data_IF_561973071453
#
_entry.id   IF_561973071453
#
_cell.length_a   1.000
_cell.length_b   1.000
_cell.length_c   1.000
_cell.angle_alpha   90.00
_cell.angle_beta   90.00
_cell.angle_gamma   90.00
#
_symmetry.space_group_name_H-M   'P 1'
#
loop_
_entity.id
_entity.type
_entity.pdbx_description
1 polymer ?
#
# COMPACT_ATOMS: atom_id res chain seq x y z
N UNK A 1 -83.11 -4.52 -3.21
CA UNK A 1 -82.93 -2.54 -3.57
C UNK A 1 -81.69 -2.27 -2.36
N UNK A 2 -80.50 -2.62 -2.18
CA UNK A 2 -79.89 -1.34 -1.90
C UNK A 2 -79.40 -0.75 -0.37
N UNK A 3 -78.90 -0.88 0.60
CA UNK A 3 -76.83 -0.11 0.34
C UNK A 3 -76.37 -0.91 1.61
N UNK A 4 -75.18 -0.78 1.51
CA UNK A 4 -73.67 -0.12 2.05
C UNK A 4 -73.77 0.45 3.34
N UNK A 5 -73.05 -0.12 3.93
CA UNK A 5 -71.30 0.47 4.49
C UNK A 5 -71.89 1.08 5.98
N UNK A 6 -70.93 1.56 7.08
CA UNK A 6 -69.80 1.15 7.16
C UNK A 6 -69.25 1.31 8.89
N UNK A 7 -68.10 0.68 9.33
CA UNK A 7 -67.32 1.38 10.43
C UNK A 7 -66.66 -0.04 10.73
N UNK A 8 -65.15 0.26 10.65
CA UNK A 8 -63.77 0.11 11.06
C UNK A 8 -63.62 -0.50 12.54
N UNK A 9 -62.86 -1.33 12.86
CA UNK A 9 -61.74 -0.62 13.33
C UNK A 9 -61.46 -1.87 14.73
N UNK A 10 -60.80 -2.90 14.32
CA UNK A 10 -59.35 -3.42 15.15
C UNK A 10 -58.50 -4.16 13.83
N UNK A 11 -57.30 -3.77 13.94
CA UNK A 11 -56.27 -4.31 13.53
C UNK A 11 -55.20 -5.50 14.46
N UNK A 12 -54.97 -6.51 13.55
CA UNK A 12 -54.64 -6.99 14.01
C UNK A 12 -53.16 -7.06 14.21
N UNK A 13 -52.00 -7.51 15.18
CA UNK A 13 -50.77 -7.09 15.24
C UNK A 13 -50.22 -7.20 14.16
N UNK A 14 -49.14 -6.37 14.07
CA UNK A 14 -48.16 -5.87 12.84
C UNK A 14 -46.99 -7.57 12.92
N UNK A 15 -47.33 -8.12 12.16
CA UNK A 15 -46.13 -9.00 11.94
C UNK A 15 -44.54 -8.57 11.94
N UNK A 16 -43.86 -8.45 13.12
CA UNK A 16 -42.48 -8.12 13.08
C UNK A 16 -41.81 -9.09 12.03
N UNK A 17 -41.63 -8.57 10.52
CA UNK A 17 -40.58 -8.98 9.92
C UNK A 17 -39.56 -9.31 10.34
N UNK A 18 -39.11 -10.17 11.00
CA UNK A 18 -37.49 -10.85 10.88
C UNK A 18 -36.69 -10.20 9.92
N UNK A 19 -35.75 -8.66 9.57
CA UNK A 19 -34.89 -9.08 8.63
C UNK A 19 -34.46 -10.30 8.58
N UNK A 20 -34.68 -10.83 7.55
CA UNK A 20 -33.71 -12.16 7.47
C UNK A 20 -32.43 -11.15 6.68
N UNK A 21 -31.59 -11.45 6.98
CA UNK A 21 -30.18 -10.80 6.61
C UNK A 21 -30.26 -11.63 5.69
N UNK A 22 -29.72 -10.89 4.38
CA UNK A 22 -29.58 -11.92 3.56
C UNK A 22 -28.35 -12.36 3.42
N UNK A 23 -28.38 -14.02 2.91
CA UNK A 23 -26.94 -14.89 3.29
C UNK A 23 -25.48 -14.58 2.73
N UNK A 24 -25.98 -13.84 1.49
CA UNK A 24 -24.98 -13.22 1.15
C UNK A 24 -24.23 -12.05 1.87
N UNK A 25 -24.90 -11.36 2.75
CA UNK A 25 -24.21 -10.21 3.61
C UNK A 25 -23.26 -10.79 4.73
N UNK A 26 -23.26 -12.14 4.97
CA UNK A 26 -22.77 -12.69 6.66
C UNK A 26 -21.15 -12.40 6.70
N UNK A 27 -20.57 -11.87 7.32
CA UNK A 27 -19.55 -11.60 7.41
C UNK A 27 -18.38 -13.30 7.93
N UNK A 28 -17.87 -13.53 7.61
CA UNK A 28 -16.46 -14.64 7.77
C UNK A 28 -15.80 -14.13 8.67
N UNK A 29 -15.24 -14.77 9.17
CA UNK A 29 -13.40 -14.83 9.33
C UNK A 29 -12.58 -15.30 8.64
N UNK A 30 -12.12 -14.95 7.38
CA UNK A 30 -10.97 -15.77 6.80
C UNK A 30 -9.32 -16.10 7.68
N UNK A 31 -8.76 -16.96 7.29
CA UNK A 31 -7.13 -17.13 7.80
C UNK A 31 -6.62 -17.46 6.54
N UNK A 32 -5.60 -16.65 6.19
CA UNK A 32 -4.84 -16.73 4.93
C UNK A 32 -3.59 -17.45 5.67
N UNK A 33 -2.66 -18.20 5.16
CA UNK A 33 -1.38 -18.55 5.39
C UNK A 33 -0.45 -18.02 3.88
N UNK A 34 0.10 -17.05 4.37
CA UNK A 34 1.47 -16.93 3.57
C UNK A 34 3.08 -17.14 4.58
N UNK A 35 3.64 -16.96 4.88
CA UNK A 35 4.35 -17.00 5.63
C UNK A 35 4.22 -16.81 7.35
N UNK A 36 3.53 -16.19 7.37
CA UNK A 36 2.19 -16.08 8.80
C UNK A 36 0.98 -16.42 8.45
N UNK A 37 0.92 -16.90 9.60
CA UNK A 37 -1.06 -16.45 9.34
C UNK A 37 -1.60 -15.51 10.04
N UNK A 38 -2.44 -14.85 9.08
CA UNK A 38 -3.41 -13.82 9.39
C UNK A 38 -5.03 -13.80 9.32
N UNK A 39 -5.72 -13.20 10.23
CA UNK A 39 -6.93 -13.27 10.11
C UNK A 39 -7.57 -11.82 9.59
N UNK A 40 -8.57 -12.32 8.85
CA UNK A 40 -9.11 -10.69 8.33
C UNK A 40 -11.11 -11.13 8.38
N UNK A 41 -11.98 -9.93 8.35
CA UNK A 41 -13.52 -10.24 8.13
C UNK A 41 -14.06 -10.13 6.93
N UNK A 42 -14.32 -10.61 6.21
CA UNK A 42 -14.79 -10.63 4.81
C UNK A 42 -16.57 -10.91 4.53
N UNK A 43 -17.03 -10.52 3.77
CA UNK A 43 -18.49 -10.61 3.82
C UNK A 43 -18.46 -11.73 2.48
N UNK A 44 -19.23 -12.89 2.78
CA UNK A 44 -19.32 -13.90 1.81
C UNK A 44 -19.94 -14.02 0.57
N UNK A 45 -20.44 -13.00 0.29
CA UNK A 45 -21.03 -11.96 -1.81
C UNK A 45 -19.52 -11.18 -1.92
N UNK A 46 -18.37 -11.01 -1.09
CA UNK A 46 -17.38 -10.53 -1.81
C UNK A 46 -16.50 -11.03 -3.21
N UNK A 47 -15.82 -10.34 -3.83
CA UNK A 47 -15.51 -10.85 -5.00
C UNK A 47 -13.99 -11.41 -4.20
N UNK A 48 -13.35 -12.64 -4.97
CA UNK A 48 -11.94 -12.73 -4.46
C UNK A 48 -10.49 -11.62 -5.23
N UNK A 49 -10.92 -10.81 -6.15
CA UNK A 49 -10.30 -9.93 -6.17
C UNK A 49 -10.31 -8.31 -5.13
N UNK A 50 -11.75 -8.73 -4.43
CA UNK A 50 -11.21 -7.70 -2.75
C UNK A 50 -10.58 -8.64 -1.79
N UNK A 51 -10.44 -9.31 -1.90
CA UNK A 51 -9.99 -10.46 -0.99
C UNK A 51 -8.34 -10.17 -1.06
N UNK A 52 -7.76 -10.47 -2.72
CA UNK A 52 -6.63 -9.96 -2.86
C UNK A 52 -5.99 -8.63 -2.84
N UNK A 53 -6.59 -7.66 -2.49
CA UNK A 53 -7.00 -5.97 -2.37
C UNK A 53 -6.70 -6.18 -0.90
N UNK A 54 -7.54 -6.72 0.01
CA UNK A 54 -7.09 -6.74 1.72
C UNK A 54 -5.88 -7.66 2.08
N UNK A 55 -5.19 -9.08 1.01
CA UNK A 55 -4.23 -9.43 1.70
C UNK A 55 -3.23 -8.28 1.13
N UNK A 56 -3.18 -7.86 0.10
CA UNK A 56 -2.24 -6.83 -0.45
C UNK A 56 -1.95 -5.18 0.46
N UNK A 57 -3.22 -5.02 1.22
CA UNK A 57 -2.77 -3.62 2.08
C UNK A 57 -2.26 -4.43 3.24
N UNK A 58 -2.46 -5.58 3.84
CA UNK A 58 -2.36 -6.21 4.78
C UNK A 58 -0.42 -6.38 4.78
N UNK A 59 -0.52 -7.27 3.97
CA UNK A 59 0.93 -8.20 3.88
C UNK A 59 2.04 -7.44 2.89
N UNK A 60 1.91 -6.23 2.12
CA UNK A 60 2.41 -5.57 1.32
C UNK A 60 2.57 -6.62 0.27
N UNK A 61 1.47 -7.09 -0.64
CA UNK A 61 1.67 -8.15 -1.91
C UNK A 61 0.99 -7.59 -2.75
N UNK A 62 1.73 -7.00 -4.08
CA UNK A 62 0.44 -7.06 -4.94
C UNK A 62 -0.48 -7.87 -5.57
N UNK A 63 -1.57 -7.56 -5.90
CA UNK A 63 -2.91 -8.62 -6.70
C UNK A 63 -2.27 -9.17 -7.05
N UNK A 64 -1.81 -8.89 -8.54
CA UNK A 64 -1.31 -9.72 -9.35
C UNK A 64 -0.25 -10.79 -8.97
N UNK A 65 0.63 -10.64 -7.96
CA UNK A 65 1.89 -11.65 -7.49
C UNK A 65 0.75 -12.61 -6.27
N UNK A 66 -0.55 -12.32 -5.81
CA UNK A 66 -1.58 -13.19 -5.49
C UNK A 66 -2.01 -14.38 -5.74
N UNK A 67 -1.77 -16.11 -5.35
CA UNK A 67 -2.87 -16.77 -5.94
C UNK A 67 -3.37 -17.79 -4.59
N UNK A 68 -4.88 -16.94 -4.64
CA UNK A 68 -5.06 -17.73 -3.60
C UNK A 68 -5.80 -19.90 -3.79
N UNK A 69 -6.11 -20.23 -2.84
CA UNK A 69 -6.46 -21.52 -2.66
C UNK A 69 -7.08 -21.88 -1.74
N UNK A 70 -8.32 -22.62 -1.59
CA UNK A 70 -9.19 -22.80 -0.52
C UNK A 70 -9.06 -24.41 -1.17
N UNK A 71 -8.95 -25.17 -0.04
CA UNK A 71 -8.63 -27.04 0.16
C UNK A 71 -7.91 -27.35 -1.13
N UNK A 72 -6.94 -26.76 -1.67
CA UNK A 72 -6.03 -27.10 -2.91
C UNK A 72 -6.97 -26.97 -4.36
N UNK A 73 -8.22 -25.93 -4.06
CA UNK A 73 -8.43 -25.09 -5.11
C UNK A 73 -8.34 -24.28 -5.36
N UNK A 74 -7.70 -23.41 -6.62
CA UNK A 74 -7.23 -22.25 -7.00
C UNK A 74 -8.60 -21.07 -7.15
N UNK A 75 -8.77 -20.19 -6.79
CA UNK A 75 -9.72 -18.88 -6.33
C UNK A 75 -9.51 -18.37 -7.63
N UNK A 76 -10.59 -17.53 -8.42
CA UNK A 76 -10.61 -16.88 -9.51
C UNK A 76 -11.18 -15.55 -9.20
N UNK A 77 -10.35 -14.79 -9.94
CA UNK A 77 -11.14 -13.11 -9.80
C UNK A 77 -12.65 -13.33 -10.67
N UNK A 78 -13.16 -12.10 -10.46
CA UNK A 78 -14.34 -12.40 -10.67
C UNK A 78 -15.88 -13.22 -10.28
N UNK A 79 -15.20 -14.30 -9.11
CA UNK A 79 -15.95 -15.13 -8.43
C UNK A 79 -16.21 -14.58 -6.71
N UNK A 80 -17.54 -15.20 -6.65
CA UNK A 80 -17.61 -14.32 -5.39
C UNK A 80 -17.16 -15.84 -4.25
N UNK A 81 -16.71 -15.52 -2.94
CA UNK A 81 -16.44 -16.33 -1.89
C UNK A 81 -17.03 -17.41 -1.51
N UNK A 82 -18.55 -17.28 -1.77
CA UNK A 82 -19.74 -17.82 -1.59
C UNK A 82 -20.08 -18.80 -2.72
N UNK A 83 -19.03 -18.35 -3.92
CA UNK A 83 -19.25 -19.43 -5.29
C UNK A 83 -18.47 -21.06 -5.01
N UNK A 84 -17.65 -20.90 -3.90
CA UNK A 84 -16.42 -21.49 -3.42
C UNK A 84 -17.15 -22.61 -2.45
N UNK A 85 -18.46 -21.85 -1.58
CA UNK A 85 -18.77 -22.66 -0.98
C UNK A 85 -20.26 -23.77 -1.47
N UNK A 86 -20.15 -23.33 -2.74
CA UNK A 86 -21.87 -23.65 -3.24
C UNK A 86 -21.40 -24.86 -4.54
N UNK A 87 -20.82 -25.47 -4.85
CA UNK A 87 -20.62 -25.89 -5.93
C UNK A 87 -20.54 -27.79 -5.25
N UNK A 88 -21.64 -28.23 -5.49
CA UNK A 88 -22.69 -29.18 -5.55
C UNK A 88 -22.46 -30.84 -6.25
N UNK A 89 -21.09 -30.59 -7.03
CA UNK A 89 -20.76 -31.62 -7.67
C UNK A 89 -19.33 -32.66 -7.63
N UNK A 90 -18.99 -32.70 -6.70
CA UNK A 90 -18.01 -33.56 -5.96
C UNK A 90 -18.13 -33.90 -4.03
N UNK A 91 -17.57 -35.03 -3.67
CA UNK A 91 -18.20 -35.33 -2.93
C UNK A 91 -17.31 -35.01 -1.19
N UNK A 92 -16.74 -33.58 -1.77
CA UNK A 92 -16.51 -32.69 -0.81
C UNK A 92 -16.98 -31.46 -0.98
N UNK A 93 -17.67 -31.17 -0.43
CA UNK A 93 -18.36 -29.82 -0.42
C UNK A 93 -17.77 -29.42 0.34
N UNK A 94 -16.76 -28.42 0.02
CA UNK A 94 -16.08 -27.15 0.59
C UNK A 94 -17.48 -26.08 1.24
N UNK A 95 -17.48 -26.71 2.68
CA UNK A 95 -18.67 -25.48 3.68
C UNK A 95 -17.14 -24.80 3.70
N UNK A 96 -17.69 -23.06 3.02
CA UNK A 96 -16.51 -22.41 3.58
C UNK A 96 -17.13 -21.84 5.39
N UNK A 97 -16.58 -22.34 5.61
CA UNK A 97 -17.06 -21.75 7.50
C UNK A 97 -16.08 -20.60 8.30
N UNK A 98 -16.67 -20.47 9.06
CA UNK A 98 -16.25 -18.96 9.75
C UNK A 98 -14.55 -19.75 10.10
N UNK A 99 -13.61 -19.36 10.08
CA UNK A 99 -12.66 -20.13 10.55
C UNK A 99 -11.64 -20.35 9.23
N UNK A 100 -12.61 -20.77 7.86
CA UNK A 100 -11.77 -20.97 6.96
C UNK A 100 -10.15 -21.06 6.75
N UNK A 101 -9.38 -21.77 6.38
CA UNK A 101 -7.80 -21.54 5.83
C UNK A 101 -7.69 -21.76 4.21
N UNK A 102 -7.46 -20.45 3.84
CA UNK A 102 -7.21 -20.01 2.64
C UNK A 102 -5.46 -20.07 2.86
N UNK A 103 -5.13 -20.71 1.58
CA UNK A 103 -3.13 -20.69 1.36
C UNK A 103 -3.09 -19.46 0.25
N UNK A 104 -2.46 -18.81 0.30
CA UNK A 104 -1.80 -18.03 -0.10
C UNK A 104 -0.48 -18.56 -1.34
N UNK A 105 -0.73 -18.58 -2.61
CA UNK A 105 0.87 -18.89 -3.24
C UNK A 105 1.43 -17.84 -3.56
N UNK A 106 2.77 -17.10 -3.28
CA UNK A 106 3.22 -16.21 -3.57
C UNK A 106 4.13 -17.01 -4.42
N UNK A 107 4.53 -16.46 -5.60
CA UNK A 107 6.01 -17.02 -6.71
C UNK A 107 6.63 -15.82 -6.29
N UNK A 108 7.60 -15.86 -5.31
CA UNK A 108 7.93 -14.90 -5.28
C UNK A 108 9.73 -15.05 -6.25
N UNK A 109 9.85 -13.79 -7.37
CA UNK A 109 10.86 -13.93 -8.38
C UNK A 109 12.19 -14.18 -7.42
N UNK A 110 12.67 -15.51 -7.31
CA UNK A 110 13.67 -15.33 -6.99
C UNK A 110 14.85 -14.34 -6.66
N UNK A 111 14.94 -13.75 -8.11
CA UNK A 111 15.82 -12.38 -8.10
C UNK A 111 15.35 -11.37 -8.77
N UNK A 112 15.02 -10.46 -8.66
CA UNK A 112 15.21 -8.98 -9.91
C UNK A 112 16.36 -7.88 -9.69
N UNK A 113 16.55 -7.99 -11.13
CA UNK A 113 17.59 -7.04 -11.51
C UNK A 113 17.28 -5.90 -12.16
N UNK A 114 17.36 -4.57 -11.31
CA UNK A 114 17.34 -3.00 -12.23
C UNK A 114 18.53 -2.12 -11.89
N UNK A 115 18.14 -1.44 -12.37
CA UNK A 115 18.89 0.04 -12.33
C UNK A 115 19.07 1.33 -11.43
N UNK A 116 19.94 1.32 -10.85
CA UNK A 116 20.04 3.03 -10.07
C UNK A 116 20.26 3.79 -10.79
N UNK A 117 19.93 4.85 -11.17
CA UNK A 117 20.18 5.99 -11.93
C UNK A 117 20.92 6.89 -10.82
N UNK A 118 22.10 7.64 -10.79
CA UNK A 118 22.89 8.11 -9.63
C UNK A 118 22.44 9.73 -10.33
N UNK A 119 22.59 10.70 -9.14
CA UNK A 119 22.96 12.33 -9.71
C UNK A 119 23.80 12.41 -10.80
N UNK A 120 25.08 11.99 -11.12
CA UNK A 120 25.52 11.71 -11.36
C UNK A 120 25.16 10.81 -13.18
N UNK A 121 24.48 10.42 -13.22
CA UNK A 121 23.90 10.03 -14.49
C UNK A 121 24.88 8.61 -14.71
N UNK A 122 24.95 8.25 -13.61
CA UNK A 122 26.15 6.80 -13.36
C UNK A 122 24.65 5.81 -13.59
N UNK A 123 24.51 4.82 -13.76
CA UNK A 123 23.46 3.64 -14.09
C UNK A 123 24.56 2.44 -12.93
N UNK A 124 23.90 1.82 -11.75
CA UNK A 124 24.18 0.81 -11.14
C UNK A 124 23.32 -0.73 -11.54
N UNK A 125 23.36 -1.37 -11.51
CA UNK A 125 23.19 -2.34 -11.19
C UNK A 125 22.60 -2.82 -10.29
N UNK A 126 21.58 -3.53 -9.80
CA UNK A 126 21.18 -4.08 -8.42
C UNK A 126 20.32 -5.12 -8.71
N UNK A 127 21.04 -6.49 -8.23
CA UNK A 127 20.02 -7.83 -8.13
C UNK A 127 19.93 -8.05 -6.83
N UNK A 128 18.81 -8.26 -6.44
CA UNK A 128 18.24 -8.37 -4.77
C UNK A 128 16.99 -9.49 -5.19
N UNK A 129 15.97 -9.65 -4.38
CA UNK A 129 15.07 -10.10 -3.61
C UNK A 129 13.77 -9.60 -4.08
N UNK A 130 12.90 -9.32 -4.84
CA UNK A 130 11.46 -8.92 -4.56
C UNK A 130 10.94 -8.51 -3.26
N UNK A 131 11.49 -9.30 -2.41
CA UNK A 131 10.70 -9.35 -0.79
C UNK A 131 11.42 -8.01 -0.97
N UNK A 132 12.76 -7.55 -1.11
CA UNK A 132 13.80 -6.71 -0.26
C UNK A 132 13.11 -5.37 -0.09
N UNK A 133 13.37 -4.37 1.25
CA UNK A 133 12.67 -3.18 1.44
C UNK A 133 13.27 -1.95 0.43
N UNK A 134 12.79 -1.17 0.09
CA UNK A 134 13.24 -0.04 -0.66
C UNK A 134 14.91 0.04 0.35
N UNK A 135 14.88 0.42 1.72
CA UNK A 135 15.93 0.56 2.75
C UNK A 135 16.73 -0.27 2.54
N UNK A 136 16.67 -1.61 1.89
CA UNK A 136 17.63 -3.14 2.01
C UNK A 136 18.57 -2.83 0.81
N UNK A 137 17.39 -1.96 -0.48
CA UNK A 137 18.14 -1.57 -1.60
C UNK A 137 19.08 -0.32 -1.63
N UNK A 138 18.48 0.40 -0.45
CA UNK A 138 19.80 1.93 -0.64
C UNK A 138 20.85 1.34 0.18
N UNK A 139 20.98 0.21 1.32
CA UNK A 139 22.09 0.06 1.79
C UNK A 139 23.04 -0.25 1.13
N UNK A 140 22.52 -1.53 -0.03
CA UNK A 140 23.20 -2.06 -0.84
C UNK A 140 23.59 -1.38 -1.67
N UNK A 141 23.20 -0.17 -2.78
CA UNK A 141 23.36 0.76 -2.89
C UNK A 141 24.25 1.65 -2.16
N UNK A 142 24.22 1.44 -1.47
CA UNK A 142 25.65 2.59 -0.35
C UNK A 142 26.79 2.20 -0.35
N UNK A 143 26.59 0.79 0.30
CA UNK A 143 27.98 -0.50 0.20
C UNK A 143 29.09 -0.51 -1.59
N UNK A 144 27.91 0.27 -2.56
CA UNK A 144 28.73 0.11 -3.85
C UNK A 144 28.84 1.52 -4.18
N UNK A 145 28.92 2.34 -3.66
CA UNK A 145 28.89 3.96 -3.90
C UNK A 145 29.79 4.57 -2.31
N UNK A 146 29.54 5.78 -2.40
CA UNK A 146 29.69 6.32 -1.18
C UNK A 146 29.17 7.39 -0.47
N UNK A 147 27.71 7.51 -1.29
CA UNK A 147 26.57 7.82 -0.88
C UNK A 147 25.33 7.25 0.21
N UNK A 148 25.74 8.27 1.39
CA UNK A 148 24.85 7.50 2.60
C UNK A 148 23.60 7.27 2.45
N UNK A 149 23.14 6.29 2.84
CA UNK A 149 21.09 5.76 2.54
C UNK A 149 20.55 6.75 3.02
N UNK A 150 21.05 7.54 4.06
CA UNK A 150 19.93 8.26 4.84
C UNK A 150 20.13 10.02 3.81
N UNK A 151 20.87 10.09 2.61
CA UNK A 151 21.26 11.66 1.72
C UNK A 151 19.68 11.41 0.84
N UNK A 152 19.61 10.59 0.12
CA UNK A 152 18.59 10.42 -0.65
C UNK A 152 17.57 9.71 -0.74
N UNK A 153 16.46 9.86 -1.70
CA UNK A 153 15.15 8.52 -1.89
C UNK A 153 15.53 7.97 -3.04
N UNK A 154 14.81 7.11 -3.41
CA UNK A 154 14.74 6.42 -4.55
C UNK A 154 13.19 6.45 -5.29
N UNK A 155 13.31 6.62 -6.36
CA UNK A 155 11.78 7.26 -7.23
C UNK A 155 12.14 6.36 -8.46
N UNK A 156 10.61 5.85 -8.64
CA UNK A 156 10.14 5.13 -10.07
C UNK A 156 9.03 6.42 -11.05
N UNK A 157 9.72 7.00 -11.69
CA UNK A 157 9.40 7.81 -12.12
C UNK A 157 9.26 9.10 -11.38
N UNK A 158 7.96 9.65 -11.31
CA UNK A 158 7.61 10.93 -10.49
C UNK A 158 7.53 10.22 -8.39
N UNK A 159 7.05 9.07 -8.61
CA UNK A 159 7.04 8.29 -7.12
C UNK A 159 8.19 8.20 -6.39
N UNK A 160 7.96 9.05 -5.39
CA UNK A 160 8.95 8.35 -4.19
C UNK A 160 8.92 6.99 -3.43
N UNK A 161 9.52 6.29 -3.68
CA UNK A 161 9.90 4.91 -2.71
C UNK A 161 9.58 5.08 -1.28
N UNK A 162 9.13 4.25 -0.40
CA UNK A 162 9.03 4.38 0.87
C UNK A 162 9.94 3.22 1.11
N UNK A 163 10.54 3.62 2.26
CA UNK A 163 11.60 2.71 2.74
C UNK A 163 11.82 1.42 3.13
N UNK A 164 10.15 1.23 3.93
CA UNK A 164 9.35 0.24 4.66
C UNK A 164 8.62 -0.93 3.17
N UNK A 165 8.01 0.09 2.14
CA UNK A 165 8.00 -1.15 1.29
C UNK A 165 8.76 -1.66 0.73
N UNK A 166 8.39 -3.18 -0.11
CA UNK A 166 9.17 -3.73 -0.82
C UNK A 166 9.42 -3.64 -2.15
N UNK A 167 10.34 -4.34 -3.39
CA UNK A 167 10.23 -3.99 -4.47
C UNK A 167 9.03 -4.50 -5.33
N UNK A 168 8.81 -5.84 -4.82
CA UNK A 168 7.18 -6.73 -5.07
C UNK A 168 5.94 -5.57 -5.06
N UNK A 169 5.87 -4.35 -3.85
CA UNK A 169 4.98 -3.55 -3.39
C UNK A 169 4.69 -2.62 -4.62
N UNK A 170 6.08 -2.62 -5.07
CA UNK A 170 6.03 -1.35 -6.39
C UNK A 170 5.58 -1.74 -7.48
N UNK A 171 5.98 -2.82 -8.16
CA UNK A 171 6.09 -4.00 -9.43
C UNK A 171 7.07 -3.62 -9.45
N UNK A 172 8.00 -3.26 -9.06
CA UNK A 172 9.75 -3.38 -9.88
C UNK A 172 9.80 -4.39 -10.63
N UNK A 173 10.41 -4.43 -11.72
CA UNK A 173 10.46 -4.99 -13.08
C UNK A 173 12.18 -5.34 -13.22
N UNK A 174 12.53 -6.27 -14.00
CA UNK A 174 13.68 -6.17 -14.72
C UNK A 174 14.20 -5.35 -15.46
N UNK A 175 15.26 -4.79 -15.68
CA UNK A 175 15.52 -3.58 -16.49
C UNK A 175 15.01 -2.26 -15.90
N UNK A 176 13.81 -2.21 -14.70
CA UNK A 176 13.43 -0.70 -14.38
C UNK A 176 14.86 0.25 -14.24
N UNK A 177 14.57 0.96 -14.38
CA UNK A 177 15.26 2.23 -13.93
C UNK A 177 15.11 3.25 -12.83
N UNK A 178 15.36 3.39 -11.39
CA UNK A 178 14.83 4.07 -10.53
C UNK A 178 16.20 5.34 -10.46
N UNK A 179 15.53 6.23 -10.34
CA UNK A 179 16.46 7.33 -9.76
C UNK A 179 16.33 7.54 -8.50
N UNK A 180 18.02 8.13 -7.95
CA UNK A 180 17.95 8.73 -7.11
C UNK A 180 18.38 10.10 -7.14
N UNK A 181 17.64 10.35 -5.74
CA UNK A 181 17.53 12.35 -5.96
C UNK A 181 17.49 11.98 -4.34
N UNK A 182 18.71 13.40 -3.88
CA UNK A 182 18.77 14.22 -2.50
C UNK A 182 17.44 13.90 -1.93
N UNK A 183 17.15 13.32 -0.34
CA UNK A 183 16.60 13.48 0.37
C UNK A 183 16.22 15.05 0.74
N UNK A 184 15.19 15.43 0.55
CA UNK A 184 14.52 16.65 0.62
C UNK A 184 13.66 17.24 2.45
N UNK A 185 14.22 17.61 3.27
CA UNK A 185 13.85 17.82 4.71
C UNK A 185 13.39 19.23 4.60
N UNK A 186 12.47 19.61 5.54
CA UNK A 186 12.07 20.76 5.95
C UNK A 186 12.42 21.40 6.87
N UNK A 187 13.64 22.32 6.34
CA UNK A 187 13.94 22.94 7.66
C UNK A 187 13.00 24.65 8.10
N UNK A 188 12.46 25.59 9.12
CA UNK A 188 12.62 26.45 9.30
C UNK A 188 13.52 27.33 9.67
N UNK A 189 13.56 28.58 8.84
CA UNK A 189 14.59 29.44 9.38
C UNK A 189 13.47 30.84 10.07
N UNK A 190 13.69 31.28 11.37
CA UNK A 190 13.49 31.98 12.04
C UNK A 190 14.15 33.83 11.43
N UNK A 191 13.50 34.71 10.50
CA UNK A 191 14.16 35.97 10.05
C UNK A 191 14.26 37.10 11.38
N UNK A 192 15.01 38.13 11.20
CA UNK A 192 14.64 39.44 12.03
C UNK A 192 13.99 39.73 12.40
N UNK A 193 12.89 40.01 11.32
CA UNK A 193 11.07 40.56 11.92
C UNK A 193 10.17 39.13 12.90
N UNK A 194 11.24 38.45 12.84
CA UNK A 194 10.16 37.35 13.71
C UNK A 194 9.63 36.22 12.60
N UNK A 195 9.16 36.49 11.51
CA UNK A 195 8.24 36.13 10.55
C UNK A 195 9.84 34.18 10.22
N UNK A 196 8.80 33.11 10.64
CA UNK A 196 9.14 31.63 10.55
C UNK A 196 9.31 31.63 9.18
N UNK A 197 9.71 30.98 8.19
CA UNK A 197 10.13 30.94 6.66
C UNK A 197 10.54 29.32 6.65
N UNK A 198 9.99 28.42 5.98
CA UNK A 198 9.75 27.15 6.04
C UNK A 198 10.44 26.98 4.55
N UNK A 199 12.09 26.48 4.57
CA UNK A 199 12.59 25.99 3.43
C UNK A 199 12.81 24.40 3.17
N UNK A 200 12.41 23.81 2.22
CA UNK A 200 13.26 22.38 1.51
C UNK A 200 14.86 22.58 0.99
N UNK A 201 15.25 21.65 1.89
CA UNK A 201 17.08 21.24 1.61
C UNK A 201 16.89 20.48 1.70
N UNK A 202 18.23 19.92 0.90
CA UNK A 202 18.87 18.83 0.84
C UNK A 202 20.01 18.27 1.53
N UNK A 203 20.59 17.25 2.27
CA UNK A 203 21.99 17.17 2.86
C UNK A 203 23.25 17.74 1.91
N UNK A 204 22.72 17.36 0.35
CA UNK A 204 24.18 18.14 -0.70
C UNK A 204 23.92 19.28 -0.68
N UNK A 205 22.67 20.29 0.05
CA UNK A 205 22.61 21.97 0.05
C UNK A 205 23.76 22.61 0.66
N UNK A 206 24.77 22.94 0.36
CA UNK A 206 26.05 23.94 0.93
C UNK A 206 24.84 25.29 1.50
N UNK A 207 25.78 26.09 2.49
CA UNK A 207 24.93 27.44 2.72
C UNK A 207 25.13 27.99 2.10
N UNK A 208 25.49 28.17 0.99
CA UNK A 208 24.73 29.00 -0.73
C UNK A 208 23.72 29.05 -1.05
N UNK A 209 23.59 27.44 -1.29
CA UNK A 209 22.06 27.34 -1.88
C UNK A 209 21.32 27.41 -1.07
N UNK A 210 21.13 27.19 0.80
CA UNK A 210 20.15 27.41 2.04
C UNK A 210 19.94 29.35 1.52
N UNK A 211 20.86 29.79 1.63
CA UNK A 211 20.66 31.49 1.17
C UNK A 211 20.04 31.87 0.27
N UNK A 212 20.39 31.13 -1.03
CA UNK A 212 19.73 31.37 -2.30
C UNK A 212 17.87 30.59 -2.38
N UNK A 213 17.78 29.84 -1.97
CA UNK A 213 16.39 29.50 -1.53
C UNK A 213 15.78 30.32 -0.37
N UNK A 214 16.94 30.47 0.86
CA UNK A 214 16.02 31.94 1.48
C UNK A 214 15.85 33.11 0.67
N UNK A 215 16.46 33.63 -0.27
CA UNK A 215 16.45 34.91 -1.00
C UNK A 215 15.30 34.76 -2.27
N UNK A 216 15.04 33.38 -2.67
CA UNK A 216 13.69 33.37 -3.05
C UNK A 216 12.12 33.76 -2.32
N UNK A 217 12.21 33.27 -0.92
CA UNK A 217 10.96 33.19 -0.07
C UNK A 217 11.17 34.43 1.02
N UNK A 218 12.35 35.48 0.54
CA UNK A 218 11.96 36.68 1.35
C UNK A 218 12.77 38.19 0.94
N UNK A 219 12.29 38.76 0.77
CA UNK A 219 13.22 40.26 0.17
C UNK A 219 14.13 40.47 0.22
N UNK A 220 15.73 39.32 1.04
CA UNK A 220 16.78 39.60 1.34
C UNK A 220 17.92 38.82 0.63
N UNK A 221 18.28 39.70 -0.31
CA UNK A 221 19.76 38.82 -0.97
C UNK A 221 20.54 38.49 -0.65
N UNK A 222 21.10 37.18 -1.13
CA UNK A 222 22.04 36.32 -0.72
C UNK A 222 23.17 37.11 -0.12
N UNK A 223 23.62 37.87 -0.76
CA UNK A 223 24.89 38.91 0.22
C UNK A 223 24.48 39.48 1.47
N UNK A 224 23.22 39.63 2.00
CA UNK A 224 22.98 40.59 2.90
C UNK A 224 22.17 39.68 3.85
N UNK A 225 22.28 38.00 3.83
CA UNK A 225 22.24 37.27 5.02
C UNK A 225 22.98 36.87 5.99
N UNK A 226 23.22 36.26 7.10
CA UNK A 226 23.72 35.87 7.56
C UNK A 226 22.98 34.61 8.69
N UNK A 227 23.63 33.37 8.52
CA UNK A 227 22.47 32.42 8.98
C UNK A 227 23.27 31.75 9.96
N UNK A 228 22.92 31.58 11.05
CA UNK A 228 23.26 30.95 12.18
C UNK A 228 22.16 29.90 12.72
N UNK A 229 23.14 28.91 13.27
CA UNK A 229 22.15 27.55 13.22
C UNK A 229 22.08 27.92 15.18
N UNK A 230 20.98 27.52 15.71
CA UNK A 230 20.27 27.82 17.28
C UNK A 230 20.11 26.49 17.48
N UNK A 231 20.84 25.58 18.80
CA UNK A 231 20.37 24.46 19.29
C UNK A 231 19.11 25.10 20.17
#
# INVERSE_FOLDING_TARGET
>A
MVKAERDQNENPPSQTQSRQSNPSDEEIKLVVKVNKTIAMKVKKSEAIEILKKMIGEKEDILENNQQLSLAGRNMEDGRRIMDYGRMKKTVASLKIQSGATLQLLTDPKEEVTFSVETPSKITIQVEVKDTNTILDVKKIVESMTNFRSEEWDLFLGKRRLNNLKTLAFYDIKENDILKMLAATYQISVRTRTGKIVSLEVTQLDNIRAVKGKLSEKTEVQVNNQRVMFGK
#
